data_IF_340989381951
#
_entry.id   IF_340989381951
#
_cell.length_a   1.000
_cell.length_b   1.000
_cell.length_c   1.000
_cell.angle_alpha   90.00
_cell.angle_beta   90.00
_cell.angle_gamma   90.00
#
_symmetry.space_group_name_H-M   'P 1'
#
loop_
_entity.id
_entity.type
_entity.pdbx_description
1 polymer ?
#
# COMPACT_ATOMS: atom_id res chain seq x y z
N UNK A 1 -21.60 50.10 -34.13
CA UNK A 1 -21.32 49.74 -32.23
C UNK A 1 -22.02 49.07 -32.00
N UNK A 2 -20.52 48.14 -31.26
CA UNK A 2 -20.85 47.26 -30.58
C UNK A 2 -21.04 47.34 -28.77
N UNK A 3 -22.13 46.78 -28.44
CA UNK A 3 -22.36 46.42 -26.91
C UNK A 3 -21.03 45.63 -26.07
N UNK A 4 -20.29 46.48 -25.56
CA UNK A 4 -19.08 45.73 -24.84
C UNK A 4 -19.79 45.20 -23.34
N UNK A 5 -19.71 43.70 -23.13
CA UNK A 5 -20.22 43.13 -22.43
C UNK A 5 -19.32 43.63 -20.70
N UNK A 6 -20.30 43.89 -20.04
CA UNK A 6 -19.52 43.80 -18.50
C UNK A 6 -19.02 42.93 -17.86
N UNK A 7 -17.67 42.72 -16.86
CA UNK A 7 -17.26 41.04 -16.43
C UNK A 7 -18.47 41.14 -15.17
N UNK A 8 -18.35 40.11 -14.97
CA UNK A 8 -19.10 39.63 -13.53
C UNK A 8 -18.71 40.28 -12.37
N UNK A 9 -19.28 40.43 -11.01
CA UNK A 9 -18.52 40.80 -10.25
C UNK A 9 -18.29 39.72 -9.18
N UNK A 10 -17.17 40.01 -8.34
CA UNK A 10 -16.62 38.80 -7.42
C UNK A 10 -17.57 38.33 -6.49
N UNK A 11 -17.01 37.36 -6.23
CA UNK A 11 -18.18 36.41 -5.12
C UNK A 11 -17.56 37.18 -3.58
N UNK A 12 -18.80 37.58 -3.46
CA UNK A 12 -18.53 38.73 -1.63
C UNK A 12 -17.71 37.72 -1.04
N UNK A 13 -17.17 37.84 0.08
CA UNK A 13 -16.27 37.24 1.32
C UNK A 13 -17.24 37.17 1.89
N UNK A 14 -17.14 35.44 1.94
CA UNK A 14 -18.13 34.74 3.25
C UNK A 14 -17.78 35.17 4.71
N UNK A 15 -18.75 35.81 5.19
CA UNK A 15 -18.10 36.35 6.84
C UNK A 15 -17.87 35.05 7.61
N UNK A 16 -16.55 35.53 8.01
CA UNK A 16 -16.27 34.71 9.54
C UNK A 16 -16.93 34.61 10.34
N UNK A 17 -18.16 33.49 10.64
CA UNK A 17 -18.78 33.07 11.55
C UNK A 17 -18.04 32.97 12.53
N UNK A 18 -18.05 33.65 14.14
CA UNK A 18 -17.21 33.73 15.36
C UNK A 18 -17.73 32.43 16.09
N UNK A 19 -16.45 32.09 16.69
CA UNK A 19 -16.52 30.59 17.14
C UNK A 19 -17.69 30.13 18.77
N UNK A 20 -18.32 29.81 18.13
CA UNK A 20 -19.52 29.21 19.14
C UNK A 20 -18.87 28.26 20.31
N UNK A 21 -18.30 28.75 21.68
CA UNK A 21 -18.30 27.41 22.38
C UNK A 21 -18.79 26.85 23.44
N UNK A 22 -19.08 25.71 23.28
CA UNK A 22 -19.40 25.37 24.57
C UNK A 22 -20.81 23.80 23.76
N UNK A 23 -20.38 23.29 23.36
CA UNK A 23 -21.36 21.72 23.78
C UNK A 23 -19.95 20.63 23.80
N UNK A 24 -19.56 20.43 24.52
CA UNK A 24 -18.36 19.18 24.74
C UNK A 24 -19.33 17.98 24.34
N UNK A 25 -19.33 18.10 22.88
CA UNK A 25 -19.37 16.68 22.34
C UNK A 25 -19.06 15.40 22.61
N UNK A 26 -19.66 14.57 22.99
CA UNK A 26 -19.07 13.17 23.57
C UNK A 26 -17.36 12.69 23.03
N UNK A 27 -16.61 13.10 24.09
CA UNK A 27 -15.30 13.18 23.91
C UNK A 27 -14.77 11.39 23.26
N UNK A 28 -14.27 11.43 21.89
CA UNK A 28 -13.05 10.74 22.22
C UNK A 28 -12.81 9.30 21.56
N UNK A 29 -13.42 8.75 20.69
CA UNK A 29 -13.34 7.99 19.99
C UNK A 29 -12.25 8.43 18.99
N UNK A 30 -11.35 7.87 19.33
CA UNK A 30 -9.72 8.16 18.45
C UNK A 30 -9.95 7.69 17.10
N UNK A 31 -10.30 8.52 16.46
CA UNK A 31 -10.36 8.20 14.80
C UNK A 31 -9.12 7.94 14.39
N UNK A 32 -8.86 6.80 13.77
CA UNK A 32 -7.37 6.26 13.34
C UNK A 32 -7.73 6.07 11.64
N UNK A 33 -6.81 6.57 10.81
CA UNK A 33 -6.61 6.07 9.38
C UNK A 33 -6.85 4.60 9.53
N UNK A 34 -8.21 4.33 8.37
CA UNK A 34 -8.05 3.37 8.01
C UNK A 34 -9.91 2.86 8.52
N UNK A 35 -10.05 3.84 9.56
CA UNK A 35 -11.85 3.42 9.56
C UNK A 35 -12.50 3.68 8.57
N UNK A 36 -13.88 3.00 8.45
CA UNK A 36 -14.74 3.04 7.67
C UNK A 36 -15.90 4.01 8.70
N UNK A 37 -16.23 5.08 7.76
CA UNK A 37 -17.09 6.21 8.42
C UNK A 37 -17.61 6.24 7.46
N UNK A 38 -19.12 6.76 7.97
CA UNK A 38 -20.51 7.15 7.58
C UNK A 38 -20.18 9.21 7.81
N UNK A 39 -20.54 9.62 6.58
CA UNK A 39 -20.65 11.26 6.53
C UNK A 39 -21.60 11.56 6.93
N UNK A 40 -22.27 12.36 8.47
CA UNK A 40 -23.48 13.31 8.48
C UNK A 40 -23.00 14.65 8.80
N UNK A 41 -24.63 15.26 8.89
CA UNK A 41 -24.42 16.90 9.25
C UNK A 41 -23.62 17.29 8.25
N UNK A 42 -23.97 17.52 6.96
CA UNK A 42 -23.51 18.32 5.95
C UNK A 42 -24.90 18.63 5.00
N UNK A 43 -24.39 19.82 4.88
CA UNK A 43 -26.23 20.53 4.20
C UNK A 43 -26.64 20.19 3.31
N UNK A 44 -25.89 19.31 2.23
CA UNK A 44 -25.97 18.27 1.27
C UNK A 44 -26.66 16.84 1.37
N UNK A 45 -28.09 16.95 1.70
CA UNK A 45 -28.48 15.14 1.84
C UNK A 45 -27.69 14.73 0.74
N UNK A 46 -27.20 14.56 -0.01
CA UNK A 46 -26.75 13.76 -0.94
C UNK A 46 -25.34 12.86 -0.36
N UNK A 47 -24.81 14.03 0.73
CA UNK A 47 -23.03 13.55 1.20
C UNK A 47 -23.46 13.25 2.19
N UNK A 48 -25.14 12.89 2.99
CA UNK A 48 -25.35 12.73 4.10
C UNK A 48 -25.44 10.97 3.91
N UNK A 49 -25.25 10.02 4.89
CA UNK A 49 -24.95 8.24 4.61
C UNK A 49 -24.15 8.14 3.61
N UNK A 50 -23.30 8.89 2.95
CA UNK A 50 -22.21 7.73 2.30
C UNK A 50 -21.25 7.47 2.77
N UNK A 51 -20.62 6.29 2.80
CA UNK A 51 -19.96 5.68 3.65
C UNK A 51 -18.13 5.59 3.30
N UNK A 52 -17.23 5.82 3.61
CA UNK A 52 -16.09 5.88 3.11
C UNK A 52 -14.92 5.05 3.99
N UNK A 53 -13.96 5.50 3.79
CA UNK A 53 -12.35 4.98 4.46
C UNK A 53 -11.91 6.19 5.22
N UNK A 54 -11.48 6.29 5.93
CA UNK A 54 -10.76 7.65 6.60
C UNK A 54 -8.98 7.06 6.48
N UNK A 55 -8.28 8.59 5.78
CA UNK A 55 -7.22 8.38 4.74
C UNK A 55 -6.05 9.42 5.85
N UNK A 56 -5.70 10.01 5.50
CA UNK A 56 -4.36 11.12 6.58
C UNK A 56 -5.71 11.89 6.74
N UNK A 57 -5.15 12.58 8.62
CA UNK A 57 -5.89 13.44 9.16
C UNK A 57 -4.73 14.85 8.95
N UNK A 58 -5.64 16.33 8.40
CA UNK A 58 -4.71 17.18 7.94
C UNK A 58 -4.16 18.09 9.18
N UNK A 59 -3.68 18.17 9.73
CA UNK A 59 -3.75 18.76 11.37
C UNK A 59 -4.13 20.60 10.90
N UNK A 60 -3.20 20.83 9.71
CA UNK A 60 -3.32 22.56 9.13
C UNK A 60 -4.50 22.97 8.96
N UNK A 61 -5.70 22.00 8.21
CA UNK A 61 -6.70 22.28 7.86
C UNK A 61 -7.75 21.51 9.35
N UNK A 62 -7.60 20.74 10.26
CA UNK A 62 -8.58 20.23 11.22
C UNK A 62 -9.49 19.21 10.46
N UNK A 63 -8.79 18.55 9.39
CA UNK A 63 -9.94 17.86 9.13
C UNK A 63 -9.10 16.35 8.34
N UNK A 64 -9.49 15.28 8.36
CA UNK A 64 -9.73 14.37 7.76
C UNK A 64 -9.88 14.06 6.02
N UNK A 65 -9.16 13.65 5.17
CA UNK A 65 -9.44 12.97 4.37
C UNK A 65 -10.37 11.17 4.72
N UNK A 66 -11.19 11.60 3.61
CA UNK A 66 -11.94 10.73 3.28
C UNK A 66 -11.94 10.52 2.15
N UNK A 67 -12.03 9.14 1.65
CA UNK A 67 -12.03 8.47 0.68
C UNK A 67 -13.58 7.26 0.37
N UNK A 68 -14.15 8.38 -0.27
CA UNK A 68 -16.15 7.17 -0.60
C UNK A 68 -15.70 5.89 -0.94
N UNK A 69 -16.80 5.34 -1.10
CA UNK A 69 -16.76 4.31 -1.89
C UNK A 69 -17.62 4.47 -3.30
N UNK A 70 -18.15 5.34 -3.25
CA UNK A 70 -19.42 5.86 -4.13
C UNK A 70 -18.46 6.52 -5.82
N UNK A 71 -16.87 7.46 -4.94
CA UNK A 71 -16.81 8.08 -5.60
C UNK A 71 -14.64 8.22 -5.30
N UNK A 72 -13.96 7.69 -5.91
CA UNK A 72 -12.50 7.39 -5.83
C UNK A 72 -11.56 8.45 -5.25
N UNK A 73 -12.93 9.69 -4.88
CA UNK A 73 -11.78 11.06 -4.87
C UNK A 73 -12.05 11.21 -3.85
N UNK A 74 -10.93 11.58 -2.91
CA UNK A 74 -10.23 11.95 -1.13
C UNK A 74 -11.39 13.45 -0.76
N UNK A 75 -12.35 13.57 -0.22
CA UNK A 75 -12.94 14.87 0.12
C UNK A 75 -12.27 15.00 1.92
N UNK A 76 -12.01 16.35 2.30
CA UNK A 76 -11.61 16.48 3.57
C UNK A 76 -13.02 17.42 4.60
N UNK A 77 -13.15 16.03 5.64
CA UNK A 77 -14.00 15.95 6.17
C UNK A 77 -13.78 16.24 7.72
N UNK A 78 -14.30 17.77 8.63
CA UNK A 78 -14.47 17.58 9.68
C UNK A 78 -14.78 16.82 10.37
N UNK A 79 -14.07 15.85 11.56
CA UNK A 79 -14.22 15.13 12.48
C UNK A 79 -15.97 14.89 13.31
N UNK A 80 -16.37 16.30 12.90
CA UNK A 80 -17.83 16.51 13.88
C UNK A 80 -19.04 15.70 12.88
N UNK A 81 -18.41 16.06 11.47
CA UNK A 81 -18.78 15.16 10.43
C UNK A 81 -19.32 14.19 10.28
N UNK A 82 -17.81 13.19 11.09
CA UNK A 82 -17.94 11.43 10.85
C UNK A 82 -18.46 10.78 12.01
N UNK A 83 -19.32 9.59 11.53
CA UNK A 83 -19.93 9.06 12.31
C UNK A 83 -19.04 7.51 11.88
N UNK A 84 -18.62 7.23 13.31
CA UNK A 84 -17.63 5.32 13.21
C UNK A 84 -18.80 4.48 12.87
N UNK A 85 -18.74 3.71 11.75
CA UNK A 85 -19.92 2.25 11.63
C UNK A 85 -18.98 1.26 12.01
N UNK A 86 -19.08 0.74 12.92
CA UNK A 86 -18.51 -0.85 13.33
C UNK A 86 -18.51 -1.58 12.28
N UNK A 87 -17.13 -2.17 12.18
CA UNK A 87 -17.23 -2.99 10.71
C UNK A 87 -17.84 -3.81 11.19
N UNK A 88 -19.33 -3.79 10.23
CA UNK A 88 -19.87 -5.07 10.39
C UNK A 88 -19.51 -6.55 9.57
N UNK A 89 -18.46 -6.92 9.18
CA UNK A 89 -17.74 -7.47 9.05
C UNK A 89 -17.15 -8.80 9.80
N UNK A 90 -16.78 -7.89 11.09
CA UNK A 90 -16.30 -8.95 11.95
C UNK A 90 -17.57 -9.54 12.92
N UNK A 91 -19.01 -9.44 12.63
CA UNK A 91 -19.92 -10.07 13.45
C UNK A 91 -20.47 -10.88 12.57
N UNK A 92 -19.52 -11.45 11.39
CA UNK A 92 -20.26 -12.60 10.82
C UNK A 92 -19.13 -13.92 10.98
N UNK A 93 -18.49 -13.52 11.87
CA UNK A 93 -17.08 -14.75 11.97
C UNK A 93 -17.61 -15.28 13.10
N UNK A 94 -17.91 -14.67 14.13
CA UNK A 94 -18.63 -15.42 15.68
C UNK A 94 -19.64 -15.84 15.52
N UNK A 95 -20.55 -15.70 14.65
CA UNK A 95 -21.93 -16.43 14.68
C UNK A 95 -21.98 -18.10 13.90
N UNK A 96 -20.93 -18.32 13.43
CA UNK A 96 -21.02 -19.62 12.61
C UNK A 96 -19.98 -20.25 13.31
N UNK A 97 -20.37 -20.66 14.17
CA UNK A 97 -20.59 -22.51 15.00
C UNK A 97 -20.47 -22.67 16.02
N UNK A 98 -21.79 -23.10 16.55
CA UNK A 98 -22.35 -24.20 17.96
C UNK A 98 -22.28 -25.34 17.13
N UNK A 99 -21.47 -26.46 17.34
CA UNK A 99 -21.90 -27.70 16.88
C UNK A 99 -21.60 -28.81 15.49
N UNK A 100 -20.45 -28.98 15.92
CA UNK A 100 -20.35 -30.56 15.46
C UNK A 100 -19.11 -31.19 16.41
N UNK A 101 -19.70 -32.55 17.09
CA UNK A 101 -19.18 -32.86 17.96
C UNK A 101 -17.60 -33.56 17.99
N UNK A 102 -17.43 -33.97 19.17
CA UNK A 102 -16.38 -34.93 19.32
C UNK A 102 -14.96 -35.35 18.57
N UNK A 103 -13.71 -34.67 19.48
CA UNK A 103 -12.57 -34.83 18.56
C UNK A 103 -11.66 -34.65 19.53
N UNK A 104 -10.87 -34.85 20.74
CA UNK A 104 -9.82 -33.76 21.50
C UNK A 104 -8.99 -33.45 20.92
N UNK A 105 -8.92 -32.14 21.45
CA UNK A 105 -7.75 -31.28 21.46
C UNK A 105 -7.37 -30.91 22.71
N UNK A 106 -6.29 -31.57 23.26
CA UNK A 106 -5.95 -30.79 24.72
C UNK A 106 -5.64 -29.54 24.83
N UNK A 107 -5.97 -28.82 26.00
CA UNK A 107 -6.06 -27.22 26.02
C UNK A 107 -4.90 -26.94 26.13
N UNK A 108 -4.26 -25.98 25.69
CA UNK A 108 -2.92 -24.79 26.22
C UNK A 108 -2.38 -24.16 25.05
N UNK A 109 -3.00 -23.66 24.32
CA UNK A 109 -2.83 -22.90 22.86
C UNK A 109 -2.22 -21.59 23.56
N UNK A 110 -0.98 -21.75 23.82
CA UNK A 110 0.16 -20.74 23.79
C UNK A 110 0.70 -20.66 22.08
N UNK A 111 -0.03 -19.29 21.27
CA UNK A 111 0.95 -19.69 19.82
C UNK A 111 2.31 -19.43 19.30
N UNK A 112 2.47 -19.43 20.31
CA UNK A 112 4.26 -19.98 20.18
C UNK A 112 5.04 -20.53 21.06
N UNK A 113 4.29 -21.47 21.41
CA UNK A 113 4.96 -23.26 21.58
C UNK A 113 5.36 -23.43 20.27
N UNK A 114 6.22 -22.99 19.90
CA UNK A 114 6.84 -23.82 18.93
C UNK A 114 7.06 -25.70 19.26
N UNK A 115 6.09 -26.30 18.31
CA UNK A 115 6.32 -27.71 19.07
C UNK A 115 7.60 -28.11 17.95
N UNK A 116 8.67 -28.32 18.79
CA UNK A 116 9.36 -28.84 18.12
C UNK A 116 8.87 -30.71 17.84
N UNK A 117 10.07 -30.79 16.94
CA UNK A 117 9.61 -32.12 15.75
C UNK A 117 9.95 -32.98 16.97
N UNK A 118 9.61 -34.40 17.22
CA UNK A 118 9.99 -35.56 17.71
C UNK A 118 11.00 -35.61 17.44
N UNK A 119 11.93 -36.27 18.19
CA UNK A 119 13.03 -36.45 18.46
C UNK A 119 13.71 -37.63 17.26
N UNK A 120 12.83 -38.64 16.74
CA UNK A 120 12.90 -39.21 16.21
C UNK A 120 12.66 -39.58 14.67
N UNK A 121 12.23 -38.00 14.36
CA UNK A 121 11.78 -37.33 12.91
C UNK A 121 13.25 -36.28 13.04
N UNK A 122 14.56 -37.63 12.20
CA UNK A 122 15.49 -36.42 11.27
C UNK A 122 14.64 -35.18 10.04
N UNK A 123 13.74 -35.57 9.59
CA UNK A 123 13.59 -34.73 7.89
C UNK A 123 13.03 -33.85 8.76
N UNK A 124 12.18 -33.84 9.97
CA UNK A 124 11.24 -32.45 10.14
C UNK A 124 12.28 -31.83 11.40
N UNK A 125 13.34 -32.18 12.03
CA UNK A 125 14.54 -30.94 12.34
C UNK A 125 15.20 -30.83 10.88
N UNK A 126 15.66 -31.46 10.15
CA UNK A 126 16.46 -30.88 8.55
C UNK A 126 15.24 -29.92 8.25
N UNK A 127 13.96 -29.65 8.46
CA UNK A 127 13.32 -28.82 7.80
C UNK A 127 13.16 -27.62 8.68
N UNK A 128 13.07 -27.69 9.80
CA UNK A 128 13.20 -26.55 10.97
C UNK A 128 14.35 -26.07 10.87
N UNK A 129 15.47 -26.79 10.88
CA UNK A 129 16.52 -26.35 10.93
C UNK A 129 16.95 -25.00 9.41
N UNK A 130 16.03 -25.89 8.53
CA UNK A 130 16.32 -25.01 7.45
C UNK A 130 15.28 -23.50 7.36
N UNK A 131 14.56 -24.08 7.72
CA UNK A 131 13.44 -22.43 8.04
C UNK A 131 13.79 -21.30 8.88
N UNK A 132 14.39 -21.98 10.14
CA UNK A 132 15.54 -20.94 10.63
C UNK A 132 16.69 -20.33 10.31
N UNK A 133 17.02 -21.55 9.71
CA UNK A 133 18.35 -20.45 9.04
C UNK A 133 17.83 -19.06 7.84
N UNK A 134 16.90 -19.84 7.19
CA UNK A 134 16.34 -18.73 6.11
C UNK A 134 15.48 -17.65 6.80
N UNK A 135 14.95 -17.15 8.61
CA UNK A 135 14.74 -16.55 8.70
C UNK A 135 15.50 -15.83 9.38
N UNK A 136 16.83 -16.58 9.87
CA UNK A 136 18.07 -15.79 9.79
C UNK A 136 18.83 -14.64 8.94
N UNK A 137 18.83 -15.75 7.36
CA UNK A 137 19.41 -14.73 6.57
C UNK A 137 18.32 -13.92 6.16
N UNK A 138 17.17 -13.69 6.25
CA UNK A 138 16.17 -12.33 6.01
C UNK A 138 16.19 -11.58 7.05
N UNK A 139 16.37 -11.74 8.67
CA UNK A 139 16.66 -11.14 9.42
C UNK A 139 17.89 -10.08 9.31
N UNK A 140 19.31 -10.60 9.37
CA UNK A 140 20.55 -10.40 8.86
C UNK A 140 20.87 -9.49 8.03
N UNK A 141 20.23 -10.15 6.94
CA UNK A 141 20.48 -9.16 5.56
C UNK A 141 19.84 -8.29 4.84
N UNK A 142 19.16 -7.53 5.94
CA UNK A 142 17.81 -5.95 5.95
C UNK A 142 17.69 -6.55 4.20
N UNK A 143 17.37 -7.64 3.31
CA UNK A 143 17.02 -7.49 2.05
C UNK A 143 15.63 -6.85 2.04
N UNK A 144 15.49 -5.25 1.53
CA UNK A 144 13.88 -4.76 1.55
C UNK A 144 13.32 -5.65 0.99
N UNK A 145 11.73 -6.12 1.37
CA UNK A 145 11.01 -7.08 0.64
C UNK A 145 11.18 -7.37 -0.88
N UNK A 146 11.57 -8.33 -1.15
CA UNK A 146 11.70 -8.34 -2.77
C UNK A 146 10.81 -7.03 -3.58
N UNK A 147 11.82 -6.25 -4.29
CA UNK A 147 10.44 -5.31 -5.13
C UNK A 147 9.33 -5.63 -5.42
N UNK A 148 8.31 -4.80 -5.15
CA UNK A 148 6.65 -5.15 -5.32
C UNK A 148 5.94 -6.51 -6.51
N UNK A 149 6.86 -7.20 -6.60
CA UNK A 149 6.34 -8.07 -7.44
C UNK A 149 5.43 -9.64 -7.15
N UNK A 150 4.86 -9.49 -5.74
CA UNK A 150 3.84 -9.77 -5.21
C UNK A 150 2.28 -9.48 -5.94
N UNK A 151 2.25 -8.17 -5.89
CA UNK A 151 1.10 -7.55 -6.18
C UNK A 151 1.47 -7.35 -8.01
N UNK A 152 2.29 -7.36 -8.26
CA UNK A 152 2.08 -7.50 -9.86
C UNK A 152 2.00 -9.11 -10.15
N UNK A 153 2.44 -9.88 -9.35
CA UNK A 153 1.85 -11.41 -9.74
C UNK A 153 0.45 -11.79 -9.83
N UNK A 154 -0.23 -11.09 -8.67
CA UNK A 154 -1.73 -11.18 -8.22
C UNK A 154 -2.59 -10.65 -9.28
N UNK A 155 -2.14 -9.22 -10.12
CA UNK A 155 -2.60 -8.75 -11.49
C UNK A 155 -2.20 -9.40 -12.38
N UNK A 156 -1.41 -10.45 -12.45
CA UNK A 156 -0.63 -10.99 -14.03
C UNK A 156 -1.66 -12.65 -13.62
N UNK A 157 -1.79 -12.85 -12.45
CA UNK A 157 -3.08 -14.34 -12.72
C UNK A 157 -4.08 -14.38 -12.57
N UNK A 158 -4.51 -12.76 -12.47
CA UNK A 158 -6.04 -12.41 -12.75
C UNK A 158 -6.33 -11.89 -14.44
N UNK A 159 -6.92 -12.59 -15.04
CA UNK A 159 -7.18 -12.58 -16.54
C UNK A 159 -7.61 -11.40 -16.62
N UNK A 160 -8.24 -10.06 -15.76
CA UNK A 160 -8.73 -9.16 -16.10
C UNK A 160 -8.29 -8.02 -16.89
N UNK A 161 -8.93 -7.48 -18.32
CA UNK A 161 -8.40 -6.70 -19.16
C UNK A 161 -7.96 -5.27 -18.46
N UNK A 162 -6.19 -5.53 -18.49
CA UNK A 162 -5.96 -4.46 -18.05
C UNK A 162 -5.99 -3.11 -18.69
N UNK A 163 -6.55 -1.24 -18.09
CA UNK A 163 -6.93 -0.37 -18.96
C UNK A 163 -5.86 0.38 -19.58
N UNK A 164 -6.32 0.24 -20.97
CA UNK A 164 -5.42 1.27 -21.79
C UNK A 164 -4.89 2.14 -21.14
N UNK A 165 -3.47 2.02 -21.13
CA UNK A 165 -2.63 3.34 -20.37
C UNK A 165 -2.19 3.05 -19.28
N UNK A 166 -2.32 1.95 -18.54
CA UNK A 166 -1.53 1.60 -17.51
C UNK A 166 -0.50 0.63 -18.14
N UNK A 167 1.01 1.07 -17.65
CA UNK A 167 1.82 -0.03 -17.82
C UNK A 167 2.26 -0.49 -16.65
N UNK A 168 1.81 -1.82 -16.79
CA UNK A 168 2.88 -3.11 -16.09
C UNK A 168 2.61 -4.51 -16.92
N UNK A 169 1.56 -4.86 -17.65
CA UNK A 169 1.53 -5.76 -18.39
C UNK A 169 2.75 -6.06 -19.90
N UNK A 170 2.81 -5.12 -20.46
CA UNK A 170 3.42 -5.06 -21.50
C UNK A 170 5.03 -5.02 -21.69
N UNK A 171 5.29 -4.40 -20.09
CA UNK A 171 6.39 -4.24 -19.62
C UNK A 171 6.70 -5.90 -18.64
N UNK A 172 5.91 -6.34 -18.10
CA UNK A 172 6.50 -7.67 -16.93
C UNK A 172 6.70 -8.40 -18.39
N UNK A 173 5.81 -8.08 -19.37
CA UNK A 173 5.80 -9.82 -20.33
C UNK A 173 7.38 -9.38 -21.09
N UNK A 174 8.04 -8.25 -21.49
CA UNK A 174 9.23 -8.12 -21.61
C UNK A 174 10.63 -8.46 -20.52
N UNK A 175 9.81 -8.31 -19.54
CA UNK A 175 11.01 -8.86 -17.94
C UNK A 175 11.25 -9.91 -18.17
N UNK A 176 9.76 -10.92 -18.21
CA UNK A 176 9.86 -12.02 -18.18
C UNK A 176 10.67 -12.73 -19.30
N UNK A 177 10.33 -12.37 -20.46
CA UNK A 177 10.51 -12.37 -21.93
C UNK A 177 12.23 -12.63 -21.20
N UNK A 178 12.98 -11.37 -21.15
CA UNK A 178 14.45 -10.92 -20.56
C UNK A 178 15.19 -12.15 -19.67
N UNK A 179 14.12 -12.94 -18.93
CA UNK A 179 14.53 -13.62 -17.75
C UNK A 179 14.60 -15.31 -18.36
N UNK A 180 13.25 -14.89 -19.10
CA UNK A 180 13.20 -16.94 -19.89
C UNK A 180 15.14 -16.83 -20.70
N UNK A 181 15.10 -15.61 -21.52
CA UNK A 181 16.42 -15.78 -22.36
C UNK A 181 17.73 -15.51 -21.58
N UNK A 182 17.85 -15.20 -20.37
CA UNK A 182 18.60 -15.11 -19.22
C UNK A 182 19.08 -16.50 -18.84
N UNK A 183 17.92 -17.03 -18.49
CA UNK A 183 18.21 -18.34 -18.32
C UNK A 183 18.41 -19.55 -18.96
N UNK A 184 17.95 -19.42 -20.62
CA UNK A 184 18.25 -20.21 -20.84
C UNK A 184 19.66 -19.78 -21.96
N UNK A 185 20.15 -18.63 -21.57
CA UNK A 185 21.39 -18.95 -21.84
C UNK A 185 21.79 -18.04 -23.29
N UNK A 186 20.69 -17.10 -23.54
CA UNK A 186 20.79 -16.58 -24.99
C UNK A 186 20.94 -15.27 -24.24
N UNK A 187 21.62 -14.60 -23.39
CA UNK A 187 21.91 -13.63 -22.85
C UNK A 187 23.30 -12.96 -23.54
N UNK A 188 23.32 -11.65 -23.73
CA UNK A 188 24.52 -11.31 -24.36
C UNK A 188 25.26 -11.14 -22.88
N UNK A 189 26.13 -12.74 -23.07
CA UNK A 189 27.42 -13.22 -21.58
C UNK A 189 28.43 -11.73 -21.75
N UNK A 190 28.12 -11.29 -20.60
CA UNK A 190 29.12 -9.84 -20.33
C UNK A 190 30.52 -11.06 -19.88
N UNK A 191 31.71 -10.98 -21.12
CA UNK A 191 33.18 -11.65 -21.10
C UNK A 191 33.22 -12.15 -22.00
N UNK A 192 32.20 -12.78 -22.59
CA UNK A 192 32.59 -13.48 -24.14
C UNK A 192 32.33 -12.32 -25.25
N UNK A 193 33.92 -12.20 -25.72
CA UNK A 193 34.88 -11.21 -26.77
C UNK A 193 34.49 -11.88 -27.89
N UNK A 194 33.35 -11.48 -28.53
CA UNK A 194 33.36 -12.90 -30.15
C UNK A 194 34.79 -12.52 -30.91
N UNK A 195 34.88 -13.60 -30.68
CA UNK A 195 36.59 -14.06 -31.48
C UNK A 195 36.40 -13.21 -32.97
N UNK A 196 37.05 -12.41 -33.14
CA UNK A 196 37.14 -11.48 -33.98
C UNK A 196 37.15 -9.82 -33.96
N UNK A 197 36.71 -9.30 -32.93
CA UNK A 197 36.43 -7.82 -32.49
C UNK A 197 37.56 -7.19 -32.41
N UNK A 198 38.31 -6.07 -32.88
CA UNK A 198 38.91 -5.23 -32.46
C UNK A 198 39.06 -4.50 -30.93
N UNK A 199 39.96 -4.53 -30.07
CA UNK A 199 39.76 -4.31 -28.98
C UNK A 199 39.27 -2.65 -28.40
N UNK A 200 38.18 -2.42 -28.00
CA UNK A 200 37.82 -0.80 -27.58
C UNK A 200 39.12 0.29 -27.04
N UNK A 201 39.04 1.12 -27.76
CA UNK A 201 40.69 1.95 -27.31
C UNK A 201 39.89 2.09 -25.90
N UNK A 202 41.17 2.30 -25.68
CA UNK A 202 41.43 2.45 -23.96
C UNK A 202 41.66 4.32 -23.90
N UNK A 203 40.25 4.28 -23.34
CA UNK A 203 40.14 5.88 -22.65
C UNK A 203 40.96 5.88 -21.62
N UNK A 204 42.00 6.56 -21.67
CA UNK A 204 43.00 6.68 -20.41
C UNK A 204 42.11 7.92 -19.66
N UNK A 205 41.04 7.66 -18.74
CA UNK A 205 40.83 8.48 -17.51
C UNK A 205 42.19 9.74 -16.84
N UNK A 206 42.11 10.63 -17.63
CA UNK A 206 42.47 11.90 -17.06
C UNK A 206 42.07 12.87 -16.80
N UNK A 207 41.11 12.66 -16.06
CA UNK A 207 40.11 14.10 -15.47
C UNK A 207 41.20 14.50 -14.22
N UNK A 208 41.24 15.29 -14.17
CA UNK A 208 42.20 16.39 -13.02
C UNK A 208 40.89 16.87 -12.63
N UNK A 209 40.67 16.64 -11.54
CA UNK A 209 39.42 17.85 -10.55
C UNK A 209 40.55 18.82 -10.20
N UNK A 210 39.85 19.84 -10.56
CA UNK A 210 40.67 21.53 -10.10
C UNK A 210 40.19 21.90 -8.23
N UNK A 211 40.68 21.64 -7.57
CA UNK A 211 40.58 21.75 -5.96
C UNK A 211 39.87 23.09 -5.75
N UNK A 212 38.61 23.78 -5.80
CA UNK A 212 37.96 25.03 -5.26
C UNK A 212 39.26 25.53 -3.83
N UNK A 213 39.69 26.47 -3.48
CA UNK A 213 39.67 26.75 -2.54
C UNK A 213 38.90 27.96 -2.18
N UNK A 214 38.33 27.79 -0.77
CA UNK A 214 37.85 28.53 0.01
C UNK A 214 38.31 30.00 0.64
N UNK A 215 38.46 31.08 0.28
CA UNK A 215 38.67 32.12 1.51
C UNK A 215 37.28 32.65 2.09
#
# INVERSE_FOLDING_TARGET
>A
MLPVLAPPPPPSPQAVQPAVAGVPAPRGQALRTGMKVCLRGFSSEAMNGLKGTLGRFSEKQGSWQVFLESSSAAKAVRPQNLELLPDQDDAMKDAALPGAAAGGAPAGDDPMAEVLPPDNDGDAWVELLRDAYMRQLRSDNEYPEPPPYERVNRLAANQFPVPEGMFPAHALRMQSQMLHRCFNGDGPRPGRRRPGMPPPPRFVAGFVFPQNRMY
#
